data_IF_287991361132
#
_entry.id   IF_287991361132
#
_cell.length_a   1.000
_cell.length_b   1.000
_cell.length_c   1.000
_cell.angle_alpha   90.00
_cell.angle_beta   90.00
_cell.angle_gamma   90.00
#
_symmetry.space_group_name_H-M   'P 1'
#
loop_
_entity.id
_entity.type
_entity.pdbx_description
1 polymer ?
#
# COMPACT_ATOMS: atom_id res chain seq x y z
N UNK A 1 -9.69 52.54 -0.63
CA UNK A 1 -10.73 51.23 -1.76
C UNK A 1 -9.35 50.65 -1.98
N UNK A 2 -8.96 49.76 -1.51
CA UNK A 2 -6.98 49.28 -1.73
C UNK A 2 -7.85 47.62 -2.36
N UNK A 3 -7.16 47.21 -3.27
CA UNK A 3 -6.97 46.51 -4.41
C UNK A 3 -6.77 45.09 -3.41
N UNK A 4 -7.93 44.63 -2.69
CA UNK A 4 -7.39 43.35 -2.03
C UNK A 4 -7.47 42.08 -3.03
N UNK A 5 -7.39 41.94 -4.69
CA UNK A 5 -7.18 41.22 -5.58
C UNK A 5 -5.90 40.66 -5.91
N UNK A 6 -4.88 41.70 -5.50
CA UNK A 6 -3.36 40.50 -5.77
C UNK A 6 -2.81 40.20 -5.10
N UNK A 7 -3.00 40.23 -3.89
CA UNK A 7 -2.84 39.15 -2.82
C UNK A 7 -3.22 37.18 -2.66
N UNK A 8 -4.52 37.41 -3.41
CA UNK A 8 -5.17 36.17 -3.74
C UNK A 8 -4.91 35.65 -5.32
N UNK A 9 -4.49 36.07 -5.98
CA UNK A 9 -3.98 35.81 -7.31
C UNK A 9 -2.49 35.28 -6.74
N UNK A 10 -1.73 35.66 -6.20
CA UNK A 10 -0.06 35.38 -6.03
C UNK A 10 -0.20 34.37 -5.05
N UNK A 11 -1.27 34.15 -4.25
CA UNK A 11 -1.31 32.68 -2.97
C UNK A 11 -1.80 31.55 -4.09
N UNK A 12 -2.68 31.76 -4.69
CA UNK A 12 -3.11 31.00 -5.98
C UNK A 12 -1.94 30.25 -6.94
N UNK A 13 -1.57 31.35 -7.34
CA UNK A 13 -0.40 30.76 -8.06
C UNK A 13 1.04 30.09 -7.31
N UNK A 14 1.14 30.31 -5.93
CA UNK A 14 2.10 29.62 -5.26
C UNK A 14 1.82 28.25 -4.59
N UNK A 15 0.42 28.02 -4.34
CA UNK A 15 -0.28 26.89 -4.25
C UNK A 15 0.02 25.94 -5.40
N UNK A 16 -0.10 26.65 -6.58
CA UNK A 16 -0.46 26.01 -7.80
C UNK A 16 1.45 25.03 -8.56
N UNK A 17 2.18 25.97 -8.00
CA UNK A 17 3.57 25.87 -8.65
C UNK A 17 3.98 24.51 -7.27
N UNK A 18 3.57 24.62 -6.05
CA UNK A 18 3.82 23.72 -5.40
C UNK A 18 3.27 22.31 -5.19
N UNK A 19 2.37 22.12 -6.32
CA UNK A 19 1.96 20.72 -6.81
C UNK A 19 2.95 19.50 -7.57
N UNK A 20 3.46 20.79 -8.03
CA UNK A 20 5.09 19.89 -9.11
C UNK A 20 6.01 19.19 -8.74
N UNK A 21 6.28 19.21 -7.58
CA UNK A 21 7.03 18.21 -6.68
C UNK A 21 7.30 16.96 -7.54
N UNK A 22 8.20 16.58 -8.01
CA UNK A 22 8.29 15.07 -8.65
C UNK A 22 8.65 14.26 -7.12
N UNK A 23 7.41 13.20 -6.90
CA UNK A 23 7.66 12.42 -5.99
C UNK A 23 9.06 11.64 -6.18
N UNK A 24 9.94 11.50 -5.29
CA UNK A 24 11.12 10.71 -6.18
C UNK A 24 10.43 8.94 -5.19
N UNK A 25 10.47 8.64 -6.83
CA UNK A 25 10.31 6.99 -6.58
C UNK A 25 12.31 6.36 -6.29
N UNK A 26 12.00 5.39 -5.44
CA UNK A 26 13.41 5.08 -5.36
C UNK A 26 13.69 4.66 -6.87
N UNK A 27 14.78 4.69 -7.43
CA UNK A 27 16.02 4.34 -8.70
C UNK A 27 15.34 2.63 -8.49
N UNK A 28 14.51 2.15 -9.31
CA UNK A 28 14.49 0.44 -10.06
C UNK A 28 15.68 0.29 -10.85
N UNK A 29 16.33 -0.29 -9.61
CA UNK A 29 17.67 -0.95 -10.40
C UNK A 29 16.87 -2.25 -11.19
N UNK A 30 17.55 -2.37 -12.83
CA UNK A 30 16.60 -3.38 -13.23
C UNK A 30 16.96 -4.61 -12.63
N UNK A 31 15.52 -5.06 -12.40
CA UNK A 31 15.79 -6.64 -12.16
C UNK A 31 16.20 -7.66 -13.26
N UNK A 32 16.74 -8.80 -12.63
CA UNK A 32 17.35 -9.54 -13.78
C UNK A 32 16.07 -9.99 -14.50
N UNK A 33 16.36 -10.78 -15.75
CA UNK A 33 15.31 -11.23 -16.04
C UNK A 33 14.26 -12.14 -15.61
N UNK A 34 13.29 -12.68 -15.38
CA UNK A 34 12.77 -13.78 -14.83
C UNK A 34 13.13 -14.63 -15.54
N UNK A 35 13.23 -15.93 -14.86
CA UNK A 35 12.96 -17.65 -15.65
C UNK A 35 11.57 -18.18 -16.19
N UNK A 36 11.05 -17.35 -16.05
CA UNK A 36 9.33 -17.44 -16.08
C UNK A 36 8.71 -16.15 -16.92
N UNK A 37 7.88 -16.45 -17.53
CA UNK A 37 7.21 -15.20 -18.22
C UNK A 37 6.08 -15.06 -17.32
N UNK A 38 5.53 -14.42 -16.81
CA UNK A 38 4.91 -13.69 -16.04
C UNK A 38 3.24 -14.10 -16.65
N UNK A 39 2.47 -14.22 -16.26
CA UNK A 39 1.04 -14.07 -16.89
C UNK A 39 0.48 -12.71 -17.12
N UNK A 40 -0.19 -12.44 -17.73
CA UNK A 40 -0.82 -11.45 -18.17
C UNK A 40 -1.96 -10.45 -17.27
N UNK A 41 -1.54 -9.54 -16.86
CA UNK A 41 -2.38 -8.51 -15.60
C UNK A 41 -4.03 -9.10 -15.86
N UNK A 42 -4.31 -9.68 -14.71
CA UNK A 42 -6.05 -9.63 -14.73
C UNK A 42 -5.94 -11.13 -15.72
N UNK A 43 -5.06 -11.77 -16.25
CA UNK A 43 -5.32 -13.12 -16.53
C UNK A 43 -5.62 -14.06 -15.40
N UNK A 44 -5.74 -13.85 -14.05
CA UNK A 44 -5.59 -14.61 -13.25
C UNK A 44 -7.37 -15.57 -12.83
N UNK A 45 -7.65 -16.24 -12.77
CA UNK A 45 -8.62 -16.73 -12.39
C UNK A 45 -9.37 -16.25 -11.09
N UNK A 46 -10.38 -15.16 -10.69
CA UNK A 46 -10.50 -14.51 -9.97
C UNK A 46 -11.81 -15.82 -9.24
N UNK A 47 -11.09 -17.21 -8.40
CA UNK A 47 -12.24 -17.59 -7.72
C UNK A 47 -12.83 -17.11 -6.69
N UNK A 48 -14.40 -18.08 -6.32
CA UNK A 48 -15.49 -17.48 -5.21
C UNK A 48 -14.69 -16.59 -3.91
N UNK A 49 -15.19 -15.67 -4.07
CA UNK A 49 -14.29 -14.84 -2.23
C UNK A 49 -15.56 -15.68 -1.38
N UNK A 50 -14.80 -16.12 -0.24
CA UNK A 50 -15.59 -16.67 0.78
C UNK A 50 -15.63 -15.75 1.85
N UNK A 51 -16.80 -16.09 2.64
CA UNK A 51 -16.31 -15.93 4.66
C UNK A 51 -15.03 -15.91 5.41
N UNK A 52 -14.53 -15.23 5.82
CA UNK A 52 -13.17 -15.18 6.24
C UNK A 52 -13.83 -16.06 7.19
N UNK A 53 -13.22 -17.48 7.79
CA UNK A 53 -13.24 -17.87 8.98
C UNK A 53 -12.71 -17.38 10.28
N UNK A 54 -13.46 -17.57 11.24
CA UNK A 54 -12.60 -17.25 12.66
C UNK A 54 -11.79 -17.76 12.97
N UNK A 55 -10.78 -17.34 14.15
CA UNK A 55 -9.83 -18.45 14.61
C UNK A 55 -8.71 -17.90 15.61
N UNK A 56 -8.19 -18.67 16.34
CA UNK A 56 -7.12 -18.00 17.04
C UNK A 56 -6.09 -17.20 16.80
N UNK A 57 -5.70 -15.87 17.02
CA UNK A 57 -4.93 -15.34 16.85
C UNK A 57 -3.73 -14.90 17.65
N UNK A 58 -2.70 -14.74 17.87
CA UNK A 58 -1.76 -14.22 19.20
C UNK A 58 -1.86 -12.97 19.08
N UNK A 59 -1.88 -12.16 20.03
CA UNK A 59 -2.15 -10.73 20.36
C UNK A 59 -0.40 -9.69 20.99
N UNK A 60 -0.51 -8.90 20.76
CA UNK A 60 1.33 -8.42 21.37
C UNK A 60 1.49 -8.74 23.04
N UNK A 61 0.34 -8.89 23.40
CA UNK A 61 0.38 -9.41 25.12
C UNK A 61 0.96 -10.76 24.82
N UNK A 62 1.13 -11.57 23.70
CA UNK A 62 1.05 -12.83 24.35
C UNK A 62 -0.25 -13.92 24.11
N UNK A 63 -1.68 -13.49 24.26
CA UNK A 63 -2.54 -13.92 24.70
C UNK A 63 -3.13 -14.01 23.06
N UNK A 64 -3.91 -15.54 23.31
CA UNK A 64 -4.95 -15.74 22.75
C UNK A 64 -5.81 -14.86 22.50
N UNK A 65 -6.49 -14.51 21.29
CA UNK A 65 -7.63 -13.86 20.69
C UNK A 65 -8.19 -14.15 19.67
N UNK A 66 -9.71 -14.29 19.54
CA UNK A 66 -10.37 -14.13 18.24
C UNK A 66 -9.84 -13.55 17.15
N UNK A 67 -10.24 -13.85 15.76
CA UNK A 67 -10.02 -12.73 14.73
C UNK A 67 -11.18 -11.65 14.33
N UNK A 68 -12.30 -12.85 14.75
CA UNK A 68 -13.65 -11.82 14.42
C UNK A 68 -13.96 -10.62 15.75
N UNK A 69 -13.03 -10.29 16.99
CA UNK A 69 -12.86 -9.33 17.96
C UNK A 69 -12.35 -8.40 16.52
N UNK A 70 -11.25 -8.66 15.68
CA UNK A 70 -10.73 -7.14 14.99
C UNK A 70 -11.68 -6.83 13.67
N UNK A 71 -12.14 -8.08 13.27
CA UNK A 71 -12.91 -7.92 11.38
C UNK A 71 -14.22 -7.66 11.15
N UNK A 72 -15.13 -8.37 12.26
CA UNK A 72 -16.20 -8.33 12.36
C UNK A 72 -16.78 -6.45 12.45
N UNK A 73 -17.72 -6.52 11.43
CA UNK A 73 -18.77 -5.10 11.44
C UNK A 73 -17.72 -3.87 11.04
N UNK A 74 -16.37 -4.50 10.68
CA UNK A 74 -15.29 -3.33 10.14
C UNK A 74 -15.02 -3.64 8.92
N UNK A 75 -14.55 -2.19 8.09
CA UNK A 75 -13.62 -2.41 6.82
C UNK A 75 -12.45 -2.95 7.43
N UNK A 76 -12.18 -3.96 6.78
CA UNK A 76 -10.70 -4.45 7.94
C UNK A 76 -9.53 -4.55 6.10
N UNK A 77 -8.37 -3.94 6.78
CA UNK A 77 -7.24 -4.27 5.73
C UNK A 77 -6.39 -5.27 6.44
N UNK A 78 -6.07 -6.30 6.10
CA UNK A 78 -5.32 -7.21 7.10
C UNK A 78 -4.11 -7.33 5.95
N UNK A 79 -3.19 -7.37 6.34
CA UNK A 79 -1.46 -7.58 5.63
C UNK A 79 -1.31 -9.08 6.14
N UNK A 80 -0.67 -9.49 4.88
CA UNK A 80 0.34 -11.21 5.51
C UNK A 80 1.49 -10.31 4.86
N UNK A 81 2.31 -10.56 5.96
CA UNK A 81 4.15 -10.14 5.61
C UNK A 81 4.61 -11.32 5.99
N UNK A 82 5.89 -11.70 5.58
CA UNK A 82 6.83 -12.14 5.95
C UNK A 82 7.72 -11.37 6.45
N UNK A 83 8.35 -11.60 8.04
CA UNK A 83 9.11 -10.56 8.45
C UNK A 83 10.33 -11.43 8.86
N UNK A 84 10.80 -12.42 8.11
CA UNK A 84 11.82 -13.15 7.60
C UNK A 84 11.85 -13.15 6.08
N UNK A 85 12.57 -12.65 5.07
CA UNK A 85 13.07 -12.64 4.09
C UNK A 85 14.05 -13.12 4.03
N UNK A 86 14.33 -14.66 3.37
CA UNK A 86 15.78 -14.85 2.95
C UNK A 86 16.22 -14.79 1.71
N UNK A 87 15.65 -14.00 0.87
CA UNK A 87 15.72 -14.02 -0.77
C UNK A 87 15.84 -12.27 -0.30
N UNK A 88 17.38 -12.50 -0.46
CA UNK A 88 18.62 -10.84 -0.93
C UNK A 88 17.61 -10.08 -1.92
N UNK A 89 17.10 -10.40 -2.90
CA UNK A 89 16.99 -10.04 -4.68
C UNK A 89 15.61 -9.94 -4.49
N UNK A 90 14.79 -11.07 -3.75
CA UNK A 90 13.33 -10.42 -3.16
C UNK A 90 12.97 -9.39 -2.08
N UNK A 91 14.09 -8.81 -1.62
CA UNK A 91 13.67 -8.25 -0.02
C UNK A 91 14.87 -7.13 0.12
N UNK A 92 15.18 -6.27 0.09
CA UNK A 92 14.04 -5.14 0.38
C UNK A 92 13.58 -5.03 -1.07
N UNK A 93 13.75 -5.05 -1.99
CA UNK A 93 13.10 -5.43 -3.35
C UNK A 93 11.83 -4.99 -4.29
N UNK A 94 10.72 -6.03 -3.19
CA UNK A 94 9.31 -5.95 -3.72
C UNK A 94 8.59 -4.77 -3.13
#
# INVERSE_FOLDING_TARGET
>A
MIRRGGARALVALGLWLGCALPAMAHDAEPLPALDFEPPAPGSYTLHRIMAAPDGAVVGLDGRPQRLARFTRERITLLGFIYTTCVDPRGCPLA
#
